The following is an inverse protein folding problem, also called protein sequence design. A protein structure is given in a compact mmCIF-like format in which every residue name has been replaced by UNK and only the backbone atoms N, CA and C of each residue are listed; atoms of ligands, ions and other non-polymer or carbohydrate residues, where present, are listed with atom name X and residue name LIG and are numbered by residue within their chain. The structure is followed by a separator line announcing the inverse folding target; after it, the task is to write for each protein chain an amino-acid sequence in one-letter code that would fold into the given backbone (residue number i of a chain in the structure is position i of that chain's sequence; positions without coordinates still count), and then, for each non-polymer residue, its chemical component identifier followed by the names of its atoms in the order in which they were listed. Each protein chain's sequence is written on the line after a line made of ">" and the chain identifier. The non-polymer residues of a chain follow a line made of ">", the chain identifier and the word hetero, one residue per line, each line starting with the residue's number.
data_IF_560427997864
#
_entry.id   IF_560427997864
#
_cell.length_a   1.000
_cell.length_b   1.000
_cell.length_c   1.000
_cell.angle_alpha   90.00
_cell.angle_beta   90.00
_cell.angle_gamma   90.00
#
_symmetry.space_group_name_H-M   'P 1'
#
loop_
_entity.id
_entity.type
_entity.pdbx_description
1 polymer ?
#
# COMPACT_ATOMS: atom_id res chain seq x y z
N UNK A 1 -15.57 -6.68 7.84
CA UNK A 1 -14.10 -5.59 8.49
C UNK A 1 -13.60 -6.12 9.50
N UNK A 2 -13.51 -7.36 10.03
CA UNK A 2 -12.63 -7.83 11.08
C UNK A 2 -11.27 -8.15 10.93
N UNK A 3 -11.33 -8.37 9.77
CA UNK A 3 -10.36 -9.37 9.02
C UNK A 3 -8.85 -8.88 8.36
N UNK A 4 -9.43 -7.42 7.94
CA UNK A 4 -7.84 -6.98 7.46
C UNK A 4 -6.77 -6.15 8.66
N UNK A 5 -7.87 -5.52 9.64
CA UNK A 5 -7.01 -5.47 11.12
C UNK A 5 -6.00 -6.57 11.47
N UNK A 6 -6.42 -7.59 11.69
CA UNK A 6 -5.83 -8.75 12.14
C UNK A 6 -4.58 -8.89 11.42
N UNK A 7 -4.48 -9.01 10.56
CA UNK A 7 -3.36 -9.54 9.44
C UNK A 7 -2.42 -8.25 9.26
N UNK A 8 -3.18 -6.63 9.25
CA UNK A 8 -2.67 -5.63 9.13
C UNK A 8 -1.67 -5.59 9.68
N UNK A 9 -2.03 -5.80 11.37
CA UNK A 9 -1.14 -5.41 12.77
C UNK A 9 0.39 -6.02 12.42
N UNK A 10 0.56 -7.87 11.98
CA UNK A 10 1.54 -8.65 11.72
C UNK A 10 2.20 -7.59 10.56
N UNK A 11 1.59 -7.74 9.82
CA UNK A 11 2.02 -6.68 8.16
C UNK A 11 2.77 -6.08 8.79
N UNK A 12 2.30 -5.24 9.24
CA UNK A 12 3.06 -3.59 9.87
C UNK A 12 3.57 -3.63 10.28
N UNK A 13 3.93 -4.46 11.37
CA UNK A 13 5.08 -4.40 12.19
C UNK A 13 6.49 -4.35 12.04
N UNK A 14 6.25 -5.18 10.50
CA UNK A 14 7.60 -5.08 10.06
C UNK A 14 7.75 -3.98 9.02
N UNK A 15 6.61 -2.58 8.79
CA UNK A 15 7.36 -1.64 7.82
C UNK A 15 6.93 -0.57 8.99
N UNK A 16 7.95 0.48 8.62
CA UNK A 16 7.96 1.87 9.27
C UNK A 16 6.75 2.78 9.55
N UNK A 17 6.27 3.30 10.54
CA UNK A 17 5.10 3.90 10.19
C UNK A 17 4.03 5.00 9.07
N UNK A 18 5.37 5.22 8.23
CA UNK A 18 4.78 6.09 6.47
C UNK A 18 4.33 4.88 6.30
N UNK A 19 5.18 3.75 5.87
CA UNK A 19 4.48 2.52 5.09
C UNK A 19 3.38 2.08 5.48
N UNK A 20 3.24 2.29 6.72
CA UNK A 20 1.83 1.91 7.26
C UNK A 20 0.71 3.08 6.55
N UNK A 21 0.73 4.09 6.98
CA UNK A 21 0.12 5.04 6.31
C UNK A 21 -0.17 4.64 4.95
N UNK A 22 0.89 4.64 3.85
CA UNK A 22 0.46 4.86 2.74
C UNK A 22 -0.13 3.70 2.01
N UNK A 23 -0.13 2.27 2.69
CA UNK A 23 -0.96 1.29 2.62
C UNK A 23 -2.03 1.00 3.73
N UNK A 24 -2.21 1.99 4.16
CA UNK A 24 -3.70 1.93 5.17
C UNK A 24 -4.44 2.86 3.72
N UNK A 25 -3.87 4.05 2.87
CA UNK A 25 -4.82 5.30 2.05
C UNK A 25 -4.90 4.15 0.66
N UNK A 26 -3.86 3.13 0.15
CA UNK A 26 -4.09 2.29 -1.01
C UNK A 26 -5.25 1.65 -0.79
N UNK A 27 -5.17 0.71 0.79
CA UNK A 27 -6.56 0.01 0.90
C UNK A 27 -7.33 0.88 0.98
N UNK A 28 -7.72 2.33 1.57
CA UNK A 28 -9.17 3.18 1.51
C UNK A 28 -9.37 3.00 0.14
N UNK A 29 -8.55 4.15 -0.72
CA UNK A 29 -8.49 3.67 -2.28
C UNK A 29 -9.25 2.63 -2.47
N UNK A 30 -8.53 1.36 -2.94
CA UNK A 30 -9.60 0.24 -3.37
C UNK A 30 -10.84 -0.65 -2.90
N UNK A 31 -10.96 0.46 -1.39
CA UNK A 31 -12.66 0.41 -0.82
C UNK A 31 -13.57 1.45 -2.19
N UNK A 32 -12.71 2.26 -1.83
CA UNK A 32 -13.14 3.40 -2.62
C UNK A 32 -13.79 3.57 -4.02
N UNK A 33 -12.94 2.91 -4.94
CA UNK A 33 -13.06 3.09 -5.91
C UNK A 33 -12.28 1.49 -7.10
N UNK A 34 -12.88 0.60 -6.23
CA UNK A 34 -12.45 -1.19 -6.65
C UNK A 34 -11.27 -1.65 -7.20
N UNK A 35 -11.34 -2.32 -7.24
CA UNK A 35 -10.03 -3.65 -7.57
C UNK A 35 -9.05 -3.10 -8.46
N UNK A 36 -9.42 -2.57 -9.84
CA UNK A 36 -8.51 -1.81 -10.88
C UNK A 36 -7.79 -0.99 -10.29
N UNK A 37 -7.97 -0.65 -9.47
CA UNK A 37 -7.04 0.81 -8.75
C UNK A 37 -6.03 -0.02 -8.18
N UNK A 38 -6.08 -0.75 -7.62
CA UNK A 38 -4.71 -1.71 -6.81
C UNK A 38 -3.84 -2.30 -8.14
N UNK A 39 -3.26 -1.97 -9.08
CA UNK A 39 -2.55 -2.10 -10.10
C UNK A 39 -1.31 -1.79 -10.33
N UNK A 40 -0.09 -2.37 -9.96
CA UNK A 40 1.14 -2.25 -10.10
C UNK A 40 1.58 -1.20 -10.83
N UNK A 41 1.24 -1.02 -12.10
CA UNK A 41 1.36 0.05 -12.82
C UNK A 41 0.65 1.42 -12.63
N UNK A 42 -0.66 1.57 -11.81
CA UNK A 42 -0.88 2.61 -10.62
C UNK A 42 -0.03 2.87 -9.41
N UNK A 43 0.92 2.33 -9.65
CA UNK A 43 1.99 2.72 -8.11
C UNK A 43 2.51 4.10 -8.23
N UNK A 44 2.62 4.09 -9.45
CA UNK A 44 3.52 5.74 -9.71
C UNK A 44 2.75 6.82 -9.22
N UNK A 45 1.33 6.38 -9.59
CA UNK A 45 0.00 7.70 -9.69
C UNK A 45 -0.70 7.75 -8.36
N UNK A 46 -0.58 6.66 -7.31
CA UNK A 46 -0.74 6.04 -5.72
C UNK A 46 0.19 6.90 -5.34
N UNK A 47 1.90 7.06 -5.55
CA UNK A 47 2.72 7.57 -4.71
C UNK A 47 2.73 8.87 -4.83
N UNK A 48 2.48 9.40 -6.29
CA UNK A 48 2.12 10.85 -6.11
C UNK A 48 0.98 11.80 -5.66
N UNK A 49 -0.79 10.94 -5.50
CA UNK A 49 -1.35 11.15 -5.05
C UNK A 49 -1.22 11.14 -3.30
N UNK A 50 -0.32 10.60 -2.68
CA UNK A 50 -0.05 10.43 -1.42
C UNK A 50 0.88 11.40 -0.97
N UNK A 51 1.45 11.70 -2.05
CA UNK A 51 3.42 12.41 -1.48
C UNK A 51 3.54 13.49 -2.33
N UNK A 52 2.33 13.72 -3.77
CA UNK A 52 2.54 14.86 -4.52
C UNK A 52 3.51 14.81 -5.65
N UNK A 53 4.94 13.21 -5.46
CA UNK A 53 5.74 13.19 -6.14
C UNK A 53 6.47 11.76 -5.66
N UNK A 54 6.51 10.82 -6.71
CA UNK A 54 7.47 9.55 -6.53
C UNK A 54 8.47 9.78 -5.94
N UNK A 55 9.08 10.89 -5.85
CA UNK A 55 10.42 11.43 -5.39
C UNK A 55 10.40 11.76 -3.83
N UNK A 56 9.15 12.13 -3.71
CA UNK A 56 9.09 12.36 -2.11
C UNK A 56 8.27 11.31 -1.29
N UNK A 57 7.77 10.20 -1.76
CA UNK A 57 6.82 9.42 -1.87
C UNK A 57 8.44 8.27 -1.34
N UNK A 58 9.64 8.58 -2.24
CA UNK A 58 10.80 7.56 -1.93
C UNK A 58 11.50 7.95 -0.72
N UNK A 59 11.99 9.28 -0.71
CA UNK A 59 12.63 9.72 0.05
C UNK A 59 11.47 9.69 1.76
N UNK A 60 10.17 9.32 1.83
CA UNK A 60 9.89 9.28 3.03
C UNK A 60 9.90 7.89 3.33
N UNK A 61 9.23 6.88 2.41
CA UNK A 61 8.89 5.52 2.46
C UNK A 61 10.00 4.69 2.42
N UNK A 62 10.99 5.04 1.94
CA UNK A 62 12.48 4.63 1.22
C UNK A 62 12.67 3.91 -0.05
N UNK A 63 13.58 3.19 -0.28
CA UNK A 63 13.50 2.60 -1.98
C UNK A 63 12.15 1.94 -2.36
N UNK A 64 12.17 2.23 -3.39
CA UNK A 64 11.35 2.13 -4.71
C UNK A 64 10.59 0.68 -4.04
N UNK A 65 12.00 -0.62 -4.46
CA UNK A 65 11.59 -2.02 -4.36
C UNK A 65 10.52 -2.09 -2.94
N UNK A 66 11.45 -1.59 -1.62
CA UNK A 66 10.82 -1.83 -0.18
C UNK A 66 9.06 -1.54 -0.86
N UNK A 67 8.67 -0.39 -1.11
CA UNK A 67 7.37 0.02 -1.43
C UNK A 67 6.72 -1.26 -2.24
N UNK A 68 6.97 -1.32 -3.42
CA UNK A 68 6.81 -2.37 -4.36
C UNK A 68 6.93 -3.90 -3.68
N UNK A 69 7.73 -4.12 -2.98
CA UNK A 69 7.54 -5.12 -2.19
C UNK A 69 6.29 -5.48 -1.34
N UNK A 70 6.16 -4.27 -0.40
CA UNK A 70 5.00 -4.20 0.69
C UNK A 70 3.75 -4.13 0.05
N UNK A 71 3.30 -3.53 -1.09
CA UNK A 71 2.28 -3.84 -2.22
C UNK A 71 2.26 -4.63 -2.72
N UNK A 72 2.94 -5.46 -3.45
CA UNK A 72 2.59 -6.60 -3.99
C UNK A 72 2.27 -7.89 -2.45
N UNK A 73 2.70 -7.54 -1.88
CA UNK A 73 2.51 -8.59 -1.02
C UNK A 73 1.23 -8.28 -0.24
N UNK A 74 0.83 -7.04 -0.17
CA UNK A 74 -0.57 -6.21 0.38
C UNK A 74 -1.46 -7.09 -0.40
N UNK A 75 -1.34 -6.99 -2.18
CA UNK A 75 -2.28 -7.03 -3.08
C UNK A 75 -2.60 -8.80 -3.12
N UNK A 76 -1.50 -9.59 -2.55
CA UNK A 76 -1.26 -11.09 -2.40
C UNK A 76 -2.00 -11.46 -1.50
N UNK A 77 -2.26 -10.72 0.07
CA UNK A 77 -2.62 -10.88 0.57
C UNK A 77 -4.39 -10.39 1.06
N UNK A 78 -4.65 -9.89 -0.15
CA UNK A 78 -5.95 -8.97 -0.18
C UNK A 78 -6.46 -9.87 -1.74
N UNK A 79 -5.68 -10.44 -2.56
CA UNK A 79 -6.39 -11.65 -3.14
C UNK A 79 -6.64 -13.11 -2.83
N UNK A 80 -5.87 -13.36 -1.63
CA UNK A 80 -5.36 -14.44 -1.17
C UNK A 80 -6.93 -14.87 -0.08
N UNK A 81 -7.84 -13.56 0.03
CA UNK A 81 -8.73 -13.77 0.42
C UNK A 81 -10.14 -13.34 0.26
N UNK A 82 -9.76 -12.80 -1.36
CA UNK A 82 -11.34 -13.17 -2.06
C UNK A 82 -11.64 -14.66 -2.44
#
# INVERSE_FOLDING_TARGET
>A
KERVDIHKNDIFQHYSDKRQEFLAFVLDHYIAEGVDELSQDKLPDLLELKYHSVGDAISELGAVSGIRDAFIGFQAHLYASE
#
